data_IF_170572334183
#
_entry.id   IF_170572334183
#
_cell.length_a   1.000
_cell.length_b   1.000
_cell.length_c   1.000
_cell.angle_alpha   90.00
_cell.angle_beta   90.00
_cell.angle_gamma   90.00
#
_symmetry.space_group_name_H-M   'P 1'
#
loop_
_entity.id
_entity.type
_entity.pdbx_description
1 polymer ?
#
# COMPACT_ATOMS: atom_id res chain seq x y z
N UNK A 1 9.09 33.48 -10.17
CA UNK A 1 9.55 33.45 -9.15
C UNK A 1 8.82 33.07 -8.13
N UNK A 2 9.90 32.22 -7.33
CA UNK A 2 8.97 31.80 -5.96
C UNK A 2 8.80 32.83 -5.05
N UNK A 3 7.62 32.99 -4.42
CA UNK A 3 6.91 33.77 -3.84
C UNK A 3 7.63 33.48 -2.04
N UNK A 4 6.98 32.30 -1.36
CA UNK A 4 7.39 31.69 -0.12
C UNK A 4 8.89 31.16 0.03
N UNK A 5 8.73 30.04 -0.95
CA UNK A 5 9.86 29.25 -1.13
C UNK A 5 11.46 29.80 -1.64
N UNK A 6 11.36 30.92 -2.24
CA UNK A 6 12.34 31.45 -2.59
C UNK A 6 13.66 31.49 -1.85
N UNK A 7 13.86 31.93 -0.82
CA UNK A 7 14.51 32.21 0.07
C UNK A 7 15.48 31.01 0.35
N UNK A 8 14.74 29.53 0.71
CA UNK A 8 15.06 28.83 1.09
C UNK A 8 15.49 27.25 -0.10
N UNK A 9 15.14 28.04 -1.19
CA UNK A 9 14.72 26.77 -1.99
C UNK A 9 16.41 26.57 -2.74
N UNK A 10 17.28 27.35 -2.07
CA UNK A 10 18.39 26.99 -2.68
C UNK A 10 19.06 25.95 -1.42
N UNK A 11 18.64 25.48 -0.22
CA UNK A 11 18.91 24.76 0.88
C UNK A 11 18.91 23.17 0.29
N UNK A 12 19.46 22.68 0.68
CA UNK A 12 19.30 20.92 0.20
C UNK A 12 18.38 20.76 0.77
N UNK A 13 17.49 20.43 2.06
CA UNK A 13 16.93 19.95 3.01
C UNK A 13 15.30 20.79 2.28
N UNK A 14 15.76 21.89 1.80
CA UNK A 14 14.10 22.37 1.29
C UNK A 14 13.99 21.95 -0.24
N UNK A 15 15.16 21.36 -1.12
CA UNK A 15 14.96 20.77 -1.83
C UNK A 15 14.63 19.49 -1.97
N UNK A 16 15.16 18.64 -1.31
CA UNK A 16 14.65 17.01 -1.01
C UNK A 16 12.91 17.30 -0.80
N UNK A 17 12.43 18.60 0.57
CA UNK A 17 11.62 18.66 0.59
C UNK A 17 10.34 18.55 -0.74
N UNK A 18 10.59 19.77 -1.52
CA UNK A 18 10.34 20.07 -3.30
C UNK A 18 10.19 18.79 -3.91
N UNK A 19 10.86 17.96 -3.73
CA UNK A 19 10.89 17.11 -4.62
C UNK A 19 9.90 15.92 -4.12
N UNK A 20 10.25 15.79 -2.96
CA UNK A 20 8.76 15.45 -1.66
C UNK A 20 7.73 15.10 -2.58
N UNK A 21 7.20 16.74 -2.33
CA UNK A 21 5.98 17.07 -3.01
C UNK A 21 5.53 17.03 -4.16
N UNK A 22 6.41 17.03 -5.52
CA UNK A 22 6.40 16.75 -6.60
C UNK A 22 6.20 15.40 -6.79
N UNK A 23 6.62 14.42 -6.32
CA UNK A 23 6.12 13.39 -5.94
C UNK A 23 5.53 13.00 -5.70
N UNK A 24 4.88 13.40 -4.85
CA UNK A 24 3.40 13.25 -4.30
C UNK A 24 2.27 14.02 -4.97
N UNK A 25 2.62 14.89 -5.80
CA UNK A 25 1.71 15.58 -6.60
C UNK A 25 1.77 15.07 -8.35
N UNK A 26 2.44 14.50 -8.20
CA UNK A 26 2.53 13.08 -9.84
C UNK A 26 1.79 11.97 -9.24
N UNK A 27 2.11 10.82 -7.97
CA UNK A 27 1.53 10.14 -7.88
C UNK A 27 -0.40 10.24 -7.63
N UNK A 28 -0.68 11.70 -7.05
CA UNK A 28 -1.89 11.70 -6.94
C UNK A 28 -2.61 12.16 -8.14
N UNK A 29 -1.65 12.62 -9.29
CA UNK A 29 -1.93 13.19 -10.81
C UNK A 29 -2.42 14.58 -11.06
N UNK A 30 -2.28 15.29 -10.11
CA UNK A 30 -1.88 16.74 -9.82
C UNK A 30 -1.18 17.71 -11.12
N UNK A 31 -2.10 18.39 -11.62
CA UNK A 31 -1.11 19.10 -13.12
C UNK A 31 -0.80 20.74 -12.13
N UNK A 32 0.63 21.21 -13.32
CA UNK A 32 0.56 22.80 -12.44
C UNK A 32 -0.68 23.76 -12.97
N UNK A 33 -1.68 23.18 -13.71
CA UNK A 33 -2.53 23.87 -14.08
C UNK A 33 -3.55 23.86 -13.17
N UNK A 34 -3.78 23.01 -12.62
CA UNK A 34 -4.67 22.25 -11.47
C UNK A 34 -4.34 23.09 -10.05
N UNK A 35 -3.07 23.89 -10.01
CA UNK A 35 -2.47 23.93 -8.45
C UNK A 35 -3.26 25.36 -9.14
N UNK A 36 -2.82 25.95 -10.30
CA UNK A 36 -2.81 27.13 -10.46
C UNK A 36 -4.49 28.01 -10.43
N UNK A 37 -5.53 27.22 -11.01
CA UNK A 37 -6.68 27.23 -10.76
C UNK A 37 -7.02 27.13 -9.54
N UNK A 38 -6.63 26.10 -8.61
CA UNK A 38 -6.93 26.30 -7.56
C UNK A 38 -6.52 27.05 -6.65
N UNK A 39 -5.38 27.82 -6.71
CA UNK A 39 -4.33 28.70 -6.05
C UNK A 39 -5.13 30.38 -6.29
N UNK A 40 -6.14 30.42 -7.75
CA UNK A 40 -6.75 31.53 -8.10
C UNK A 40 -7.58 32.05 -6.91
N UNK A 41 -8.16 30.80 -6.30
CA UNK A 41 -9.38 31.08 -5.61
C UNK A 41 -8.99 30.54 -3.82
N UNK A 42 -7.77 30.79 -3.56
CA UNK A 42 -7.44 30.77 -2.32
C UNK A 42 -6.27 32.24 -2.28
N UNK A 43 -6.50 33.03 -1.37
CA UNK A 43 -6.20 34.20 -0.93
C UNK A 43 -4.96 34.05 0.60
N UNK A 44 -3.96 34.48 0.39
CA UNK A 44 -2.58 34.63 1.38
C UNK A 44 -1.72 33.48 0.73
N UNK A 45 -1.38 32.95 2.44
CA UNK A 45 -0.20 32.03 2.40
C UNK A 45 -0.38 30.87 1.50
N UNK A 46 -1.75 30.44 1.53
CA UNK A 46 -1.96 29.16 0.40
C UNK A 46 -1.92 29.45 -0.22
N UNK A 47 -2.72 30.69 -1.29
CA UNK A 47 -2.63 30.77 -2.80
C UNK A 47 -1.18 30.95 -3.20
N UNK A 48 -0.17 31.40 -2.40
CA UNK A 48 1.22 31.37 -2.81
C UNK A 48 1.81 30.08 -2.72
N UNK A 49 1.53 29.27 -1.53
CA UNK A 49 2.30 28.13 -1.80
C UNK A 49 1.75 27.20 -2.80
N UNK A 50 0.69 27.31 -3.26
CA UNK A 50 -0.13 26.59 -4.57
C UNK A 50 0.70 26.87 -5.65
N UNK A 51 1.05 28.66 -5.54
CA UNK A 51 1.87 29.10 -7.24
C UNK A 51 2.79 28.81 -7.20
N UNK A 52 3.72 28.69 -6.19
CA UNK A 52 5.39 28.38 -5.81
C UNK A 52 5.26 26.76 -6.26
N UNK A 53 4.51 26.09 -5.82
CA UNK A 53 4.23 24.11 -6.28
C UNK A 53 3.96 24.24 -7.70
N UNK A 54 2.74 24.74 -8.01
CA UNK A 54 2.68 24.87 -9.60
C UNK A 54 3.89 25.18 -10.42
N UNK A 55 5.00 26.04 -9.59
CA UNK A 55 5.88 26.37 -11.04
C UNK A 55 7.02 25.73 -10.60
N UNK A 56 7.19 24.75 -9.51
CA UNK A 56 8.35 24.01 -9.22
C UNK A 56 7.64 22.85 -10.09
N UNK A 57 6.54 22.49 -9.82
CA UNK A 57 6.17 21.29 -10.84
C UNK A 57 6.21 21.48 -12.23
N UNK A 58 5.58 22.27 -12.64
CA UNK A 58 6.09 22.57 -13.98
C UNK A 58 7.76 22.83 -14.36
N UNK A 59 8.35 23.47 -13.64
CA UNK A 59 9.91 23.55 -14.43
C UNK A 59 10.62 21.96 -13.80
N UNK A 60 10.08 21.01 -12.80
CA UNK A 60 10.34 20.06 -12.93
C UNK A 60 9.99 18.85 -14.07
N UNK A 61 8.71 18.85 -14.94
CA UNK A 61 8.28 18.27 -15.94
C UNK A 61 8.94 18.97 -17.03
N UNK A 62 9.23 20.10 -17.11
CA UNK A 62 10.43 20.81 -18.62
C UNK A 62 11.63 19.83 -18.50
N UNK A 63 12.43 19.88 -17.36
CA UNK A 63 13.86 19.36 -17.43
C UNK A 63 13.80 17.45 -17.89
N UNK A 64 12.72 17.17 -16.70
CA UNK A 64 12.70 15.55 -17.04
C UNK A 64 11.97 15.40 -18.32
N UNK A 65 11.52 16.34 -19.47
CA UNK A 65 11.33 16.54 -20.89
C UNK A 65 12.18 15.90 -21.40
N UNK A 66 13.43 16.77 -21.49
CA UNK A 66 14.17 17.34 -22.26
C UNK A 66 15.58 15.98 -22.01
N UNK A 67 15.42 14.57 -21.70
CA UNK A 67 16.38 13.67 -21.74
C UNK A 67 16.16 12.54 -20.66
N UNK A 68 15.34 12.35 -19.61
CA UNK A 68 15.34 11.43 -19.16
C UNK A 68 14.42 11.07 -18.72
N UNK A 69 13.39 9.44 -19.22
CA UNK A 69 12.19 8.77 -18.58
C UNK A 69 11.94 9.10 -16.76
N UNK A 70 11.38 10.14 -16.28
CA UNK A 70 11.12 10.41 -15.04
C UNK A 70 10.17 8.92 -14.50
N UNK A 71 11.01 8.10 -13.59
CA UNK A 71 10.36 6.86 -12.62
C UNK A 71 8.63 7.17 -12.67
N UNK A 72 8.72 8.25 -12.03
CA UNK A 72 7.04 8.96 -11.58
C UNK A 72 6.55 9.01 -12.50
N UNK A 73 6.26 8.98 -13.59
CA UNK A 73 5.83 9.14 -15.28
C UNK A 73 5.07 7.63 -15.57
N UNK A 74 5.86 6.64 -15.12
CA UNK A 74 5.53 5.19 -15.46
C UNK A 74 4.21 5.10 -16.12
N UNK A 75 3.30 5.00 -14.59
CA UNK A 75 2.10 4.37 -14.60
C UNK A 75 1.47 5.43 -15.48
N UNK A 76 1.53 6.55 -15.54
CA UNK A 76 1.00 7.88 -16.21
C UNK A 76 1.04 7.65 -17.61
N UNK A 77 2.27 7.27 -18.46
CA UNK A 77 2.63 6.42 -19.50
C UNK A 77 2.24 5.38 -20.06
N UNK A 78 1.89 4.48 -18.63
CA UNK A 78 1.75 2.96 -19.12
C UNK A 78 -0.33 3.08 -19.98
N UNK A 79 -0.91 4.32 -18.38
CA UNK A 79 -2.47 4.25 -19.19
C UNK A 79 -2.77 4.88 -20.17
N UNK A 80 -1.56 5.90 -20.85
CA UNK A 80 -1.59 6.46 -21.88
C UNK A 80 -1.32 5.57 -23.54
N UNK A 81 -0.86 4.45 -22.91
CA UNK A 81 -0.38 3.24 -24.45
C UNK A 81 -1.17 2.14 -24.27
N UNK A 82 -1.73 2.02 -23.11
CA UNK A 82 -2.86 0.56 -23.27
C UNK A 82 -3.65 0.89 -23.81
N UNK A 83 -4.43 1.72 -24.28
CA UNK A 83 -5.82 1.97 -25.58
C UNK A 83 -5.01 1.34 -26.73
N UNK A 84 -3.85 1.98 -27.31
CA UNK A 84 -3.23 1.54 -28.54
C UNK A 84 -2.36 0.02 -28.26
N UNK A 85 -2.87 -0.71 -27.40
CA UNK A 85 -1.41 -2.26 -27.17
C UNK A 85 -2.67 -3.09 -27.70
N UNK A 86 -2.01 -4.09 -28.12
CA UNK A 86 -2.99 -5.56 -28.19
C UNK A 86 -3.61 -6.29 -26.79
N UNK A 87 -2.62 -6.36 -25.98
CA UNK A 87 -2.42 -6.46 -24.28
C UNK A 87 -3.62 -5.75 -23.64
N UNK A 88 -3.82 -4.31 -23.78
CA UNK A 88 -5.06 -3.58 -23.32
C UNK A 88 -6.08 -4.17 -23.65
N UNK A 89 -6.24 -4.88 -25.24
CA UNK A 89 -7.61 -5.54 -25.22
C UNK A 89 -8.14 -6.73 -25.01
N UNK A 90 -6.92 -7.58 -25.02
CA UNK A 90 -7.11 -8.85 -24.82
C UNK A 90 -6.61 -9.82 -23.70
N UNK A 91 -5.83 -8.96 -22.89
CA UNK A 91 -5.40 -9.37 -21.84
C UNK A 91 -6.52 -9.91 -20.77
N UNK A 92 -5.91 -10.55 -19.43
CA UNK A 92 -6.26 -11.26 -18.28
C UNK A 92 -5.75 -10.00 -17.66
N UNK A 93 -6.08 -9.50 -16.90
CA UNK A 93 -5.16 -8.99 -15.51
C UNK A 93 -5.51 -8.87 -14.71
N UNK A 94 -4.70 -9.57 -13.31
CA UNK A 94 -4.76 -9.77 -11.93
C UNK A 94 -4.16 -9.08 -11.01
N UNK A 95 -4.62 -8.71 -10.11
CA UNK A 95 -4.20 -7.24 -9.45
C UNK A 95 -4.36 -7.65 -7.16
N UNK A 96 -3.59 -8.30 -7.10
CA UNK A 96 -3.54 -8.48 -5.94
C UNK A 96 -2.55 -8.14 -5.19
N UNK A 97 -2.86 -7.99 -3.67
CA UNK A 97 -2.26 -7.99 -2.57
C UNK A 97 -2.07 -6.08 -2.54
N UNK A 98 -2.89 -5.85 -3.14
CA UNK A 98 -3.57 -4.04 -2.85
C UNK A 98 -4.34 -3.67 -1.92
N UNK A 99 -4.14 -2.68 -0.66
CA UNK A 99 -5.25 -2.64 0.07
C UNK A 99 -5.80 -1.01 -0.19
N UNK A 100 -5.37 -0.34 -1.10
CA UNK A 100 -5.84 1.04 -1.57
C UNK A 100 -4.69 1.20 -3.09
N UNK A 101 -5.08 2.22 -3.77
CA UNK A 101 -4.55 2.63 -5.12
C UNK A 101 -4.46 3.96 -5.33
N UNK A 102 -3.34 4.00 -5.81
CA UNK A 102 -2.90 5.58 -6.18
C UNK A 102 -3.72 5.75 -7.43
N UNK A 103 -3.56 7.22 -7.61
CA UNK A 103 -4.83 8.15 -8.73
C UNK A 103 -3.71 7.26 -10.24
N UNK A 104 -2.54 7.05 -10.14
CA UNK A 104 -1.82 6.69 -11.34
C UNK A 104 -2.35 5.02 -11.45
N UNK A 105 -2.28 4.09 -10.65
CA UNK A 105 -2.64 2.78 -10.50
C UNK A 105 -4.22 2.62 -11.20
N UNK A 106 -4.91 3.94 -10.53
CA UNK A 106 -6.66 4.06 -11.17
C UNK A 106 -6.47 4.05 -12.39
N UNK A 107 -5.70 5.59 -12.81
CA UNK A 107 -5.75 5.34 -14.24
C UNK A 107 -5.48 4.46 -15.14
N UNK A 108 -4.76 3.24 -14.46
CA UNK A 108 -3.81 1.74 -15.22
C UNK A 108 -5.42 1.22 -15.35
N UNK A 109 -5.87 1.32 -14.22
CA UNK A 109 -6.87 0.50 -14.15
C UNK A 109 -8.50 0.51 -15.15
N UNK A 110 -8.55 2.18 -15.11
CA UNK A 110 -9.44 2.63 -15.69
C UNK A 110 -8.82 2.33 -17.52
N UNK A 111 -7.82 2.46 -17.95
CA UNK A 111 -7.13 2.73 -19.29
C UNK A 111 -7.55 1.02 -19.58
N UNK A 112 -7.45 -0.25 -18.72
CA UNK A 112 -7.78 -1.79 -19.26
C UNK A 112 -9.14 -1.86 -19.20
N UNK A 113 -9.83 -1.03 -18.28
CA UNK A 113 -11.41 -1.15 -19.01
C UNK A 113 -11.88 -0.91 -19.71
N UNK A 114 -11.62 0.70 -19.82
CA UNK A 114 -11.91 0.80 -21.15
C UNK A 114 -11.25 0.61 -22.64
N UNK A 115 -10.29 -0.11 -22.46
CA UNK A 115 -9.62 -0.72 -23.57
C UNK A 115 -10.17 -2.42 -23.66
N UNK A 116 -10.70 -2.64 -23.04
CA UNK A 116 -11.52 -3.94 -22.71
C UNK A 116 -10.93 -5.30 -22.54
N UNK A 117 -10.13 -5.12 -21.64
CA UNK A 117 -9.46 -5.99 -21.08
C UNK A 117 -9.87 -6.72 -19.94
N UNK A 118 -9.59 -7.75 -19.79
CA UNK A 118 -10.04 -8.72 -18.45
C UNK A 118 -9.71 -8.18 -16.85
N UNK A 119 -10.14 -7.84 -16.58
CA UNK A 119 -9.48 -7.11 -15.17
C UNK A 119 -10.14 -7.94 -13.76
N UNK A 120 -9.29 -8.72 -13.13
CA UNK A 120 -9.47 -9.20 -11.71
C UNK A 120 -8.98 -8.72 -10.62
N UNK A 121 -9.51 -8.34 -9.68
CA UNK A 121 -8.92 -8.02 -8.38
C UNK A 121 -9.57 -8.03 -7.28
N UNK A 122 -8.44 -8.48 -6.40
CA UNK A 122 -8.53 -9.63 -5.38
C UNK A 122 -8.10 -8.41 -4.18
N UNK A 123 -9.07 -8.67 -3.16
CA UNK A 123 -9.44 -7.41 -1.79
C UNK A 123 -9.50 -7.81 -0.65
N UNK A 124 -8.78 -7.83 0.53
CA UNK A 124 -8.81 -8.52 1.67
C UNK A 124 -10.19 -7.76 2.34
N UNK A 125 -11.71 -8.69 2.64
CA UNK A 125 -12.43 -7.32 3.42
C UNK A 125 -13.13 -8.31 3.59
N UNK A 126 -14.17 -8.20 4.67
CA UNK A 126 -15.21 -8.97 5.66
C UNK A 126 -16.58 -8.76 4.61
N UNK A 127 -16.20 -7.67 4.19
CA UNK A 127 -18.08 -7.27 3.74
C UNK A 127 -18.20 -5.95 2.64
N UNK A 128 -18.54 -5.88 1.43
CA UNK A 128 -18.92 -5.04 0.95
C UNK A 128 -19.70 -3.58 1.33
N UNK A 129 -20.67 -3.54 2.26
CA UNK A 129 -21.42 -2.73 3.02
C UNK A 129 -21.18 -3.21 4.51
N UNK A 130 -21.18 -2.60 5.33
CA UNK A 130 -21.15 -2.86 6.96
C UNK A 130 -19.90 -3.46 7.30
N UNK A 131 -19.96 -3.84 8.09
CA UNK A 131 -18.33 -5.04 8.42
C UNK A 131 -17.49 -4.03 9.58
N UNK A 132 -16.33 -4.57 10.12
CA UNK A 132 -15.11 -4.15 10.76
C UNK A 132 -14.91 -2.98 10.32
N UNK A 133 -14.31 -1.86 10.84
CA UNK A 133 -13.39 -0.56 10.32
C UNK A 133 -12.08 -0.75 10.12
N UNK A 134 -11.31 -2.07 10.73
CA UNK A 134 -10.34 -2.31 10.25
C UNK A 134 -10.13 -2.57 8.38
N UNK A 135 -11.37 -2.80 7.84
CA UNK A 135 -11.56 -3.09 6.66
C UNK A 135 -11.80 -1.96 5.85
N UNK A 136 -12.46 -0.70 6.44
CA UNK A 136 -12.62 0.45 5.89
C UNK A 136 -11.79 1.14 4.79
N UNK A 137 -10.73 0.80 4.49
CA UNK A 137 -9.91 1.24 3.66
C UNK A 137 -9.58 0.66 1.97
N UNK A 138 -10.16 -1.01 2.25
CA UNK A 138 -10.25 -1.69 1.30
C UNK A 138 -11.70 -1.58 0.94
N UNK A 139 -12.72 -1.21 1.76
CA UNK A 139 -14.31 -0.93 1.09
C UNK A 139 -14.46 0.31 0.76
N UNK A 140 -13.43 1.25 0.92
CA UNK A 140 -13.55 2.32 0.12
C UNK A 140 -13.07 2.16 -1.61
N UNK A 141 -12.07 1.34 -1.55
CA UNK A 141 -11.32 1.18 -2.57
C UNK A 141 -12.10 0.03 -3.61
N UNK A 142 -12.68 -0.97 -2.96
CA UNK A 142 -13.93 -1.44 -3.62
C UNK A 142 -15.28 -1.02 -4.56
N UNK A 143 -15.55 0.14 -3.95
CA UNK A 143 -16.04 0.70 -4.08
C UNK A 143 -15.97 1.69 -5.52
N UNK A 144 -14.93 2.71 -5.32
CA UNK A 144 -13.65 3.30 -6.48
C UNK A 144 -14.00 2.13 -7.34
N UNK A 145 -13.88 1.06 -7.07
CA UNK A 145 -13.47 -0.02 -8.27
C UNK A 145 -14.99 -0.16 -9.12
N UNK A 146 -15.58 -0.38 -8.66
CA UNK A 146 -16.87 -0.66 -8.95
C UNK A 146 -17.52 0.50 -9.68
N UNK A 147 -17.58 1.45 -8.88
CA UNK A 147 -17.95 2.70 -9.33
C UNK A 147 -17.64 2.96 -11.38
N UNK A 148 -15.83 3.12 -11.23
CA UNK A 148 -15.00 3.10 -12.34
C UNK A 148 -15.44 2.06 -13.45
N UNK A 149 -15.81 0.87 -12.93
CA UNK A 149 -16.49 -0.15 -13.74
C UNK A 149 -18.02 0.47 -14.73
N UNK A 150 -18.24 1.02 -13.79
CA UNK A 150 -19.81 1.98 -14.24
C UNK A 150 -19.83 2.77 -15.07
N UNK A 151 -18.62 3.47 -14.87
CA UNK A 151 -18.27 4.72 -15.55
C UNK A 151 -17.89 4.08 -16.84
N UNK A 152 -16.93 2.85 -17.14
CA UNK A 152 -16.39 2.50 -18.24
C UNK A 152 -17.37 2.01 -19.02
N UNK A 153 -18.85 1.60 -18.73
CA UNK A 153 -19.59 0.79 -18.84
C UNK A 153 -19.44 -0.90 -18.82
N UNK A 154 -18.55 -1.16 -18.06
CA UNK A 154 -17.84 -2.49 -17.81
C UNK A 154 -18.82 -3.60 -16.82
N UNK A 155 -19.83 -4.11 -16.84
CA UNK A 155 -20.29 -5.01 -15.90
C UNK A 155 -19.18 -5.97 -14.79
N UNK A 156 -19.40 -5.19 -13.75
CA UNK A 156 -18.31 -5.85 -12.76
C UNK A 156 -19.87 -6.86 -11.59
N UNK A 157 -18.70 -8.06 -11.58
CA UNK A 157 -19.09 -9.26 -10.53
C UNK A 157 -18.17 -9.23 -9.48
N UNK A 158 -18.70 -9.48 -8.45
CA UNK A 158 -18.09 -9.49 -7.00
C UNK A 158 -18.13 -11.33 -6.33
N UNK A 159 -17.33 -11.69 -6.01
CA UNK A 159 -17.06 -13.03 -5.53
C UNK A 159 -16.57 -13.08 -4.67
N UNK A 160 -17.28 -13.80 -3.11
CA UNK A 160 -16.52 -14.33 -2.03
C UNK A 160 -15.71 -14.91 -2.19
N UNK A 161 -14.28 -15.30 -2.23
CA UNK A 161 -13.00 -16.19 -2.08
C UNK A 161 -13.56 -17.65 -1.40
N UNK A 162 -13.73 -19.07 -1.31
CA UNK A 162 -14.38 -19.53 -0.16
C UNK A 162 -13.55 -19.65 0.72
N UNK A 163 -14.11 -19.88 1.57
CA UNK A 163 -13.02 -19.84 2.95
C UNK A 163 -12.35 -21.52 2.91
N UNK A 164 -11.11 -21.30 2.94
CA UNK A 164 -10.38 -22.40 3.14
C UNK A 164 -11.05 -23.29 4.18
N UNK A 165 -11.13 -24.85 3.72
CA UNK A 165 -11.71 -25.81 4.44
C UNK A 165 -11.04 -26.01 5.77
N UNK A 166 -11.83 -26.31 7.28
CA UNK A 166 -12.02 -26.77 8.45
C UNK A 166 -12.05 -25.92 9.26
N UNK A 167 -12.98 -26.19 10.59
CA UNK A 167 -12.86 -25.36 11.72
C UNK A 167 -11.85 -25.64 12.40
N UNK A 168 -11.08 -25.07 12.07
CA UNK A 168 -9.42 -24.40 12.83
C UNK A 168 -9.19 -23.46 14.36
N UNK A 169 -8.55 -23.55 14.77
CA UNK A 169 -8.60 -22.24 15.84
C UNK A 169 -7.79 -20.89 15.28
N UNK A 170 -7.64 -21.04 13.98
CA UNK A 170 -6.98 -20.19 13.49
C UNK A 170 -8.08 -19.04 12.32
N UNK A 171 -8.57 -20.50 12.33
CA UNK A 171 -10.24 -19.54 11.06
C UNK A 171 -11.01 -19.18 11.86
N UNK A 172 -11.24 -19.29 13.25
CA UNK A 172 -12.33 -18.86 14.54
C UNK A 172 -11.49 -17.35 14.80
N UNK A 173 -10.14 -17.50 15.00
CA UNK A 173 -9.50 -16.32 15.06
C UNK A 173 -10.03 -15.34 13.54
N UNK A 174 -9.45 -15.71 12.94
CA UNK A 174 -9.73 -15.23 11.52
C UNK A 174 -11.16 -14.37 11.75
N UNK A 175 -12.52 -15.04 12.10
CA UNK A 175 -13.49 -14.34 11.95
C UNK A 175 -13.99 -13.44 13.25
N UNK A 176 -13.47 -14.16 14.47
CA UNK A 176 -13.88 -13.56 15.54
C UNK A 176 -13.03 -12.39 15.83
N UNK A 177 -11.18 -12.41 15.86
CA UNK A 177 -10.63 -11.18 16.29
C UNK A 177 -11.25 -9.80 16.24
N UNK A 178 -11.86 -9.58 15.15
CA UNK A 178 -12.32 -8.19 14.83
C UNK A 178 -13.66 -7.93 15.22
N UNK A 179 -14.49 -8.99 15.45
CA UNK A 179 -15.84 -9.11 16.19
C UNK A 179 -15.76 -9.57 17.38
N UNK A 180 -16.73 -7.94 18.10
CA UNK A 180 -16.85 -7.66 19.53
C UNK A 180 -17.72 -8.95 20.01
N UNK A 181 -17.59 -9.96 19.40
CA UNK A 181 -18.51 -11.28 19.89
C UNK A 181 -17.53 -12.00 21.26
N UNK A 182 -18.51 -12.58 22.09
CA UNK A 182 -17.21 -13.16 22.77
C UNK A 182 -17.32 -15.30 22.60
N UNK A 183 -16.77 -15.27 21.27
CA UNK A 183 -16.58 -16.80 20.90
C UNK A 183 -15.66 -17.76 21.22
N UNK A 184 -16.41 -18.64 21.96
CA UNK A 184 -15.37 -19.27 22.67
C UNK A 184 -14.52 -20.88 21.99
N UNK A 185 -13.66 -20.92 21.40
CA UNK A 185 -12.75 -21.89 20.69
C UNK A 185 -11.86 -22.61 21.96
N UNK A 186 -11.98 -24.07 21.94
CA UNK A 186 -11.14 -25.18 22.37
C UNK A 186 -9.93 -25.21 21.85
N UNK A 187 -8.82 -24.84 21.92
CA UNK A 187 -7.33 -24.96 21.06
C UNK A 187 -6.59 -26.25 22.09
N UNK A 188 -6.85 -27.22 21.77
CA UNK A 188 -5.89 -28.56 22.46
C UNK A 188 -4.87 -28.58 22.10
N UNK A 189 -4.36 -28.51 21.09
CA UNK A 189 -3.48 -28.83 20.12
C UNK A 189 -2.18 -27.18 20.37
N UNK A 190 -2.87 -26.28 21.14
CA UNK A 190 -1.91 -25.11 21.00
C UNK A 190 -1.51 -24.55 20.31
N UNK A 191 -2.27 -23.84 19.43
CA UNK A 191 -1.89 -24.07 17.90
C UNK A 191 -2.00 -21.92 18.08
N UNK A 192 -2.43 -21.50 19.07
CA UNK A 192 -2.74 -20.26 19.04
C UNK A 192 -1.68 -20.11 20.59
N UNK A 193 -0.85 -19.15 20.49
CA UNK A 193 -0.43 -19.13 22.14
C UNK A 193 -0.23 -18.00 22.70
N UNK A 194 -0.01 -17.21 23.92
CA UNK A 194 -0.22 -15.63 23.84
C UNK A 194 1.32 -15.55 24.36
N UNK A 195 1.97 -14.65 24.60
CA UNK A 195 3.51 -14.50 25.61
C UNK A 195 3.19 -13.14 25.51
N UNK A 196 3.98 -13.08 27.03
CA UNK A 196 3.77 -11.54 27.42
C UNK A 196 5.48 -11.55 28.18
N UNK A 197 6.05 -10.34 27.77
CA UNK A 197 7.51 -9.81 27.95
C UNK A 197 7.66 -8.91 28.47
N UNK A 198 8.86 -9.02 29.60
CA UNK A 198 8.57 -7.84 30.16
C UNK A 198 9.73 -6.49 29.51
N UNK A 199 10.28 -6.54 28.38
CA UNK A 199 10.69 -6.02 27.32
C UNK A 199 10.79 -5.93 26.41
N UNK A 200 11.20 -4.94 24.83
CA UNK A 200 11.19 -5.82 23.81
C UNK A 200 12.19 -6.69 23.57
N UNK A 201 13.66 -6.50 24.65
CA UNK A 201 14.53 -7.37 23.92
C UNK A 201 14.47 -9.16 24.80
N UNK A 202 13.59 -8.86 26.09
CA UNK A 202 12.92 -10.06 26.04
C UNK A 202 12.14 -10.65 25.16
N UNK A 203 11.08 -9.91 24.58
CA UNK A 203 10.25 -10.37 23.75
C UNK A 203 11.04 -10.98 22.38
N UNK A 204 12.03 -10.03 21.99
CA UNK A 204 12.82 -10.76 20.35
C UNK A 204 13.28 -12.34 21.14
N UNK A 205 13.88 -12.15 22.14
CA UNK A 205 14.81 -13.17 22.83
C UNK A 205 13.60 -14.33 22.03
N UNK A 206 12.55 -14.95 23.21
CA UNK A 206 11.36 -15.16 23.15
C UNK A 206 11.03 -15.72 21.76
N UNK A 207 11.11 -14.96 21.06
CA UNK A 207 10.63 -15.31 19.61
C UNK A 207 11.65 -15.90 18.91
N UNK A 208 12.91 -15.44 18.88
CA UNK A 208 14.04 -16.03 18.15
C UNK A 208 14.27 -17.51 18.75
N UNK A 209 14.12 -17.40 19.98
CA UNK A 209 14.14 -19.21 20.93
C UNK A 209 13.09 -20.16 20.19
N UNK A 210 11.62 -19.27 20.39
CA UNK A 210 10.34 -20.09 19.51
C UNK A 210 10.64 -20.49 18.42
N UNK A 211 11.47 -19.41 16.89
CA UNK A 211 12.02 -20.04 15.86
C UNK A 211 12.70 -21.54 15.77
N UNK A 212 13.61 -21.34 16.63
CA UNK A 212 14.40 -22.17 16.69
C UNK A 212 13.90 -23.57 17.42
N UNK A 213 13.24 -23.57 18.13
CA UNK A 213 12.38 -24.91 18.50
C UNK A 213 11.46 -25.53 17.40
N UNK A 214 10.47 -24.09 16.93
CA UNK A 214 9.55 -24.94 15.66
C UNK A 214 10.39 -25.25 14.42
N UNK A 215 11.88 -25.27 14.17
CA UNK A 215 12.71 -25.45 13.56
C UNK A 215 13.24 -27.20 13.77
N UNK A 216 13.24 -27.21 15.28
CA UNK A 216 14.18 -28.28 15.75
C UNK A 216 12.91 -29.48 15.68
N UNK A 217 11.91 -28.86 15.95
CA UNK A 217 10.34 -29.81 15.51
C UNK A 217 9.72 -29.68 13.95
N UNK A 218 10.87 -29.36 13.27
CA UNK A 218 10.46 -30.03 12.16
C UNK A 218 10.28 -29.28 10.91
N UNK A 219 9.69 -27.50 11.59
CA UNK A 219 9.36 -26.14 10.18
C UNK A 219 10.56 -26.02 9.75
N UNK A 220 10.66 -25.77 8.53
CA UNK A 220 11.59 -25.35 8.00
C UNK A 220 11.61 -23.23 8.27
N UNK A 221 12.80 -22.90 8.02
CA UNK A 221 13.36 -21.09 8.02
C UNK A 221 12.28 -20.41 7.32
N UNK A 222 11.98 -21.06 6.04
CA UNK A 222 10.90 -20.01 5.45
C UNK A 222 9.29 -19.69 5.72
N UNK A 223 9.45 -20.77 6.25
CA UNK A 223 7.65 -21.34 7.09
C UNK A 223 7.57 -20.59 7.95
N UNK A 224 8.75 -19.96 8.38
CA UNK A 224 8.20 -18.96 9.98
C UNK A 224 8.57 -17.35 9.62
N UNK A 225 7.34 -16.25 9.83
CA UNK A 225 7.51 -14.66 9.84
C UNK A 225 7.56 -14.73 11.02
N UNK A 226 7.73 -13.37 11.25
CA UNK A 226 8.37 -12.33 12.43
C UNK A 226 7.25 -11.56 12.07
N UNK A 227 6.63 -10.83 12.65
CA UNK A 227 5.87 -9.39 12.00
C UNK A 227 5.69 -8.40 13.15
N UNK A 228 6.00 -7.17 12.63
CA UNK A 228 6.12 -6.52 14.12
C UNK A 228 5.53 -5.20 13.54
N UNK A 229 5.10 -4.02 14.11
CA UNK A 229 4.55 -3.11 14.43
C UNK A 229 5.24 -1.87 14.06
N UNK A 230 6.41 -1.61 14.68
CA UNK A 230 7.26 -0.83 14.75
C UNK A 230 8.79 -1.49 14.17
N UNK A 231 8.93 -1.29 13.00
CA UNK A 231 10.25 -2.08 12.33
C UNK A 231 11.68 -1.44 12.76
N UNK A 232 11.75 -0.37 12.78
CA UNK A 232 12.63 0.28 13.60
C UNK A 232 13.14 0.12 14.93
N UNK A 233 12.06 -0.05 15.89
CA UNK A 233 12.17 -0.52 16.96
C UNK A 233 12.95 -1.81 17.40
N UNK A 234 12.53 -2.95 16.78
CA UNK A 234 12.25 -4.02 16.49
C UNK A 234 13.68 -5.09 16.27
N UNK A 235 13.91 -4.24 14.78
CA UNK A 235 14.96 -4.69 13.90
C UNK A 235 16.26 -4.93 14.94
N UNK A 236 17.21 -3.67 15.08
CA UNK A 236 18.21 -3.98 16.37
C UNK A 236 18.42 -4.61 17.16
N UNK A 237 16.83 -5.51 17.56
CA UNK A 237 16.76 -5.98 19.02
C UNK A 237 16.06 -7.74 18.20
N UNK A 238 15.67 -7.76 17.02
CA UNK A 238 15.57 -8.88 16.33
C UNK A 238 16.83 -9.65 15.74
N UNK A 239 17.90 -8.64 15.02
CA UNK A 239 19.18 -9.04 14.76
C UNK A 239 20.28 -9.60 15.86
N UNK A 240 19.85 -8.82 16.77
CA UNK A 240 21.24 -9.40 17.89
C UNK A 240 20.13 -10.36 18.62
N UNK A 241 19.48 -10.99 18.86
CA UNK A 241 18.67 -12.23 19.37
C UNK A 241 18.72 -13.38 18.73
N UNK A 242 18.32 -13.18 17.40
CA UNK A 242 18.13 -14.08 16.43
C UNK A 242 20.04 -14.65 15.57
N UNK A 243 20.79 -13.39 16.02
CA UNK A 243 22.35 -13.67 15.95
C UNK A 243 23.04 -14.78 17.18
N UNK A 244 21.94 -14.19 18.49
CA UNK A 244 23.02 -14.86 19.59
C UNK A 244 22.04 -16.86 19.58
N UNK A 245 20.74 -16.78 19.05
CA UNK A 245 19.91 -18.11 18.88
C UNK A 245 20.63 -18.76 17.88
N UNK A 246 21.20 -18.06 16.79
CA UNK A 246 21.69 -19.10 15.33
C UNK A 246 20.41 -18.96 14.37
N UNK A 247 19.89 -18.76 14.62
CA UNK A 247 18.49 -17.56 13.72
C UNK A 247 18.88 -17.29 12.39
N UNK A 248 18.70 -17.69 11.44
CA UNK A 248 18.86 -16.98 10.25
C UNK A 248 17.74 -15.76 9.73
N UNK A 249 18.00 -14.33 9.84
CA UNK A 249 16.81 -13.85 9.79
C UNK A 249 17.13 -12.77 8.20
N UNK A 250 15.89 -12.49 7.86
CA UNK A 250 15.59 -11.82 6.59
C UNK A 250 14.89 -10.90 6.69
N UNK A 251 15.14 -9.58 6.16
CA UNK A 251 14.66 -8.18 6.74
C UNK A 251 13.34 -8.21 4.91
N UNK A 252 12.13 -8.30 5.52
CA UNK A 252 11.25 -7.89 4.38
C UNK A 252 11.19 -6.28 4.08
N UNK A 253 11.43 -5.39 3.63
CA UNK A 253 11.38 -4.01 3.57
C UNK A 253 10.73 -3.65 2.28
N UNK A 254 9.43 -3.25 2.57
CA UNK A 254 8.50 -2.43 1.73
C UNK A 254 8.99 -0.88 1.41
#
# INVERSE_FOLDING_TARGET
RLRLFGAAARRPQMQQTLLGAVDELKTACVTPDALEKTAARCTGYLGDKLRDLALVLAAYDAVTAQGHADPTDRLTRLAERIPASTLGRTGHFYLDGFTDYTRQELAVVRALLTAGADVTVCLTLDALSGGSEIFGAARRTARVLLDMADDCGVQATVEACPARAADTPLRVLEQQLFSYTSAHFDDPAQTITVHTADDLAAECAWAAARALQLVQSGCRWRDIAIAVRGFSDYAPALERMCAYYGVPLYFARR
#
